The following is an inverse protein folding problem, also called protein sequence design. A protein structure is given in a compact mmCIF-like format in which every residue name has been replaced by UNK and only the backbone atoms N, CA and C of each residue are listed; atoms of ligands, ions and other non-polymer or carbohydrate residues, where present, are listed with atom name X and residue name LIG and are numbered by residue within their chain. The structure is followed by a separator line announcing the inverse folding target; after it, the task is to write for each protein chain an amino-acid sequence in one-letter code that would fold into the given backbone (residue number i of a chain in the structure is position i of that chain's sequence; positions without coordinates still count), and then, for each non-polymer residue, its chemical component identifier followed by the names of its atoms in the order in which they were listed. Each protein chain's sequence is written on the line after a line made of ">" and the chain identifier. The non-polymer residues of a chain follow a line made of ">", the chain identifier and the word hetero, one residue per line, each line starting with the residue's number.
data_IF_567079843522
#
_entry.id   IF_567079843522
#
_cell.length_a   1.000
_cell.length_b   1.000
_cell.length_c   1.000
_cell.angle_alpha   90.00
_cell.angle_beta   90.00
_cell.angle_gamma   90.00
#
_symmetry.space_group_name_H-M   'P 1'
#
loop_
_entity.id
_entity.type
_entity.pdbx_description
1 polymer ?
#
# COMPACT_ATOMS: atom_id res chain seq x y z
N UNK A 1 73.34 -28.66 25.61
CA UNK A 1 74.34 -29.31 24.22
C UNK A 1 74.71 -28.78 22.93
N UNK A 2 75.15 -28.15 22.16
CA UNK A 2 75.59 -28.04 21.19
C UNK A 2 74.39 -27.62 20.13
N UNK A 3 74.81 -26.62 19.49
CA UNK A 3 75.66 -25.70 18.23
C UNK A 3 75.06 -26.43 17.08
N UNK A 4 73.94 -25.65 16.32
CA UNK A 4 74.41 -24.06 15.72
C UNK A 4 74.60 -24.23 13.84
N UNK A 5 74.06 -23.49 12.81
CA UNK A 5 73.75 -23.30 11.76
C UNK A 5 73.63 -24.20 10.66
N UNK A 6 71.91 -23.84 9.63
CA UNK A 6 72.55 -22.15 8.89
C UNK A 6 72.66 -22.81 7.82
N UNK A 7 71.30 -22.81 6.42
CA UNK A 7 71.69 -22.52 5.24
C UNK A 7 70.74 -21.91 4.57
N UNK A 8 70.25 -20.48 4.39
CA UNK A 8 69.42 -19.63 3.34
C UNK A 8 69.76 -20.11 1.81
N UNK A 9 68.75 -20.11 1.10
CA UNK A 9 68.45 -19.54 -0.16
C UNK A 9 66.70 -19.23 0.19
N UNK A 10 66.74 -18.30 -0.02
CA UNK A 10 65.32 -17.29 -0.92
C UNK A 10 64.86 -17.35 -2.31
N UNK A 11 63.42 -16.61 -2.29
CA UNK A 11 62.82 -16.05 -3.38
C UNK A 11 61.87 -17.62 -3.92
N UNK A 12 60.74 -16.72 -4.19
CA UNK A 12 59.59 -15.38 -3.92
C UNK A 12 58.71 -15.88 -4.55
N UNK A 13 56.93 -15.49 -4.56
CA UNK A 13 56.17 -15.92 -5.11
C UNK A 13 54.47 -15.71 -4.48
N UNK A 14 54.69 -14.77 -3.50
CA UNK A 14 52.75 -14.47 -3.23
C UNK A 14 51.81 -14.43 -4.57
N UNK A 15 50.72 -15.58 -4.05
CA UNK A 15 50.03 -15.59 -4.92
C UNK A 15 48.48 -14.55 -4.32
N UNK A 16 48.32 -13.59 -5.06
CA UNK A 16 47.26 -12.27 -4.21
C UNK A 16 46.46 -13.13 -5.23
N UNK A 17 45.42 -13.60 -4.58
CA UNK A 17 44.03 -13.82 -5.01
C UNK A 17 43.10 -12.63 -5.31
N UNK A 18 43.19 -11.84 -6.33
CA UNK A 18 42.45 -11.06 -7.02
C UNK A 18 40.73 -11.48 -7.08
N UNK A 19 39.82 -11.52 -6.40
CA UNK A 19 38.33 -11.64 -6.67
C UNK A 19 37.40 -10.23 -7.51
N UNK A 20 37.60 -9.76 -9.11
CA UNK A 20 37.22 -9.01 -9.16
C UNK A 20 35.70 -9.37 -9.82
N UNK A 21 34.60 -9.33 -9.03
CA UNK A 21 33.11 -9.27 -9.30
C UNK A 21 33.08 -8.28 -10.15
N UNK A 22 32.68 -8.46 -11.76
CA UNK A 22 32.01 -7.94 -13.04
C UNK A 22 30.51 -8.00 -12.54
N UNK A 23 29.93 -6.98 -12.21
CA UNK A 23 28.46 -6.82 -12.71
C UNK A 23 28.12 -6.19 -14.08
N UNK A 24 27.80 -6.79 -14.90
CA UNK A 24 27.84 -7.15 -16.28
C UNK A 24 26.08 -6.44 -16.32
N UNK A 25 26.01 -5.53 -16.40
CA UNK A 25 24.87 -4.43 -16.92
C UNK A 25 24.65 -4.55 -18.46
N UNK A 26 23.73 -5.40 -19.37
CA UNK A 26 23.97 -5.62 -20.26
C UNK A 26 22.65 -4.55 -21.33
N UNK A 27 23.33 -2.98 -21.95
CA UNK A 27 22.49 -2.36 -22.74
C UNK A 27 22.79 -2.61 -24.18
N UNK A 28 21.09 -2.86 -24.73
CA UNK A 28 21.54 -3.56 -25.72
C UNK A 28 21.97 -2.37 -27.09
N UNK A 29 22.91 -2.55 -27.80
CA UNK A 29 22.28 -2.24 -29.89
C UNK A 29 22.62 -3.52 -30.43
N UNK A 30 22.27 -3.69 -31.61
CA UNK A 30 21.71 -5.11 -32.11
C UNK A 30 22.60 -5.81 -33.03
N UNK A 31 22.14 -6.97 -33.11
CA UNK A 31 22.50 -8.29 -34.32
C UNK A 31 23.29 -9.24 -33.56
N UNK A 32 23.19 -10.41 -33.11
CA UNK A 32 23.12 -11.71 -33.80
C UNK A 32 25.06 -12.33 -33.39
N UNK A 33 25.45 -12.00 -32.01
CA UNK A 33 26.51 -13.01 -31.69
C UNK A 33 25.97 -13.95 -30.38
N UNK A 34 26.14 -15.30 -30.81
CA UNK A 34 25.73 -16.53 -30.01
C UNK A 34 26.85 -16.44 -28.86
N UNK A 35 26.03 -15.90 -27.75
CA UNK A 35 27.21 -15.57 -26.54
C UNK A 35 26.19 -16.90 -25.61
N UNK A 36 27.73 -17.97 -25.82
CA UNK A 36 27.66 -19.35 -25.20
C UNK A 36 27.76 -18.65 -23.44
N UNK A 37 26.77 -18.65 -22.76
CA UNK A 37 26.35 -18.45 -21.43
C UNK A 37 27.13 -19.65 -20.79
N UNK A 38 28.48 -19.62 -19.95
CA UNK A 38 28.72 -20.54 -19.03
C UNK A 38 27.87 -21.14 -18.27
N UNK A 39 28.06 -22.57 -18.30
CA UNK A 39 26.62 -22.89 -17.73
C UNK A 39 27.05 -22.74 -16.08
N UNK A 40 27.77 -21.47 -15.35
CA UNK A 40 28.07 -21.24 -14.40
C UNK A 40 27.44 -19.65 -14.13
N UNK A 41 26.98 -19.32 -15.56
CA UNK A 41 26.72 -17.73 -15.44
C UNK A 41 25.20 -17.91 -14.16
N UNK A 42 24.94 -17.51 -13.04
CA UNK A 42 24.32 -16.98 -12.71
C UNK A 42 23.59 -15.68 -12.86
N UNK A 43 22.80 -15.28 -13.50
CA UNK A 43 22.02 -14.57 -13.84
C UNK A 43 21.07 -13.96 -12.56
N UNK A 44 21.21 -13.17 -12.18
CA UNK A 44 20.40 -12.12 -10.60
C UNK A 44 19.74 -11.26 -11.45
N UNK A 45 18.21 -11.76 -11.69
CA UNK A 45 16.96 -11.00 -11.85
C UNK A 45 16.94 -9.66 -11.18
N UNK A 46 16.69 -8.57 -11.83
CA UNK A 46 16.00 -7.66 -10.52
C UNK A 46 14.74 -7.69 -10.49
N UNK A 47 14.03 -8.20 -9.40
CA UNK A 47 12.74 -7.89 -8.24
C UNK A 47 11.97 -7.16 -8.74
N UNK A 48 11.89 -6.97 -10.29
CA UNK A 48 10.99 -5.57 -10.63
C UNK A 48 9.66 -6.02 -10.79
N UNK A 49 8.61 -5.21 -10.98
CA UNK A 49 6.70 -5.49 -10.86
C UNK A 49 6.96 -6.12 -12.51
N UNK A 50 5.75 -6.44 -12.80
CA UNK A 50 5.79 -7.55 -14.25
C UNK A 50 4.18 -7.72 -14.40
N UNK A 51 3.73 -7.47 -15.47
CA UNK A 51 2.39 -7.67 -16.15
C UNK A 51 2.00 -9.07 -15.92
N UNK A 52 0.77 -9.62 -15.14
CA UNK A 52 0.49 -10.93 -14.51
C UNK A 52 -0.72 -10.88 -15.50
N UNK A 53 -1.65 -12.38 -15.66
CA UNK A 53 -2.89 -12.40 -15.99
C UNK A 53 -3.83 -11.21 -15.64
N UNK A 54 -5.43 -11.04 -16.11
CA UNK A 54 -6.23 -10.76 -15.85
C UNK A 54 -5.73 -8.94 -15.25
N UNK A 55 -4.72 -8.56 -15.79
CA UNK A 55 -4.55 -7.40 -15.19
C UNK A 55 -3.82 -7.23 -13.95
N UNK A 56 -3.46 -8.01 -13.31
CA UNK A 56 -2.74 -8.25 -12.16
C UNK A 56 -1.26 -7.87 -12.67
N UNK A 57 -0.69 -7.30 -11.09
CA UNK A 57 0.48 -7.47 -11.00
C UNK A 57 1.66 -8.37 -10.49
N UNK A 58 2.74 -8.83 -10.58
CA UNK A 58 3.42 -10.07 -10.45
C UNK A 58 4.85 -9.51 -10.19
N UNK A 59 5.96 -10.31 -9.77
CA UNK A 59 7.19 -9.98 -9.63
C UNK A 59 8.16 -10.83 -10.06
N UNK A 60 9.28 -10.35 -11.22
CA UNK A 60 9.96 -11.23 -11.88
C UNK A 60 10.73 -11.40 -11.19
N UNK A 61 10.82 -13.32 -11.11
CA UNK A 61 11.42 -14.05 -10.46
C UNK A 61 12.07 -14.69 -11.31
N UNK A 62 12.87 -15.85 -11.01
CA UNK A 62 13.31 -17.32 -11.87
C UNK A 62 11.79 -18.15 -11.24
N UNK A 63 11.74 -19.17 -11.73
CA UNK A 63 10.83 -20.05 -12.03
C UNK A 63 10.39 -21.06 -10.71
N UNK A 64 11.99 -21.56 -10.07
CA UNK A 64 12.34 -21.90 -8.98
C UNK A 64 12.20 -21.24 -7.45
N UNK A 65 12.25 -19.96 -7.72
CA UNK A 65 12.11 -18.92 -6.47
C UNK A 65 10.39 -18.64 -6.36
N UNK A 66 9.87 -18.49 -7.33
CA UNK A 66 8.47 -18.19 -7.52
C UNK A 66 7.38 -19.85 -7.11
N UNK A 67 7.79 -20.57 -7.70
CA UNK A 67 6.99 -21.91 -6.19
C UNK A 67 8.06 -22.02 -5.12
N UNK A 68 8.80 -21.95 -4.85
CA UNK A 68 9.71 -21.80 -3.84
C UNK A 68 9.10 -21.00 -2.20
N UNK A 69 8.19 -19.61 -2.72
CA UNK A 69 7.32 -18.92 -2.05
C UNK A 69 6.29 -18.92 -2.73
N UNK A 70 5.76 -20.54 -3.19
CA UNK A 70 4.05 -20.70 -3.27
C UNK A 70 3.49 -20.01 -3.96
N UNK A 71 4.12 -18.90 -5.07
CA UNK A 71 3.81 -18.54 -5.90
C UNK A 71 3.37 -19.58 -7.29
N UNK A 72 2.35 -18.56 -8.38
CA UNK A 72 2.19 -19.01 -9.77
C UNK A 72 2.84 -18.50 -10.57
N UNK A 73 3.50 -18.85 -12.09
CA UNK A 73 3.89 -18.33 -12.76
C UNK A 73 2.61 -17.85 -13.62
N UNK A 74 2.33 -16.61 -14.40
CA UNK A 74 1.58 -16.28 -15.19
C UNK A 74 2.37 -15.69 -16.76
N UNK A 75 2.89 -14.69 -16.58
CA UNK A 75 3.77 -14.69 -17.73
C UNK A 75 5.59 -14.35 -17.81
N UNK A 76 6.31 -14.57 -19.01
CA UNK A 76 7.59 -14.59 -18.96
C UNK A 76 7.95 -12.84 -18.92
N UNK A 77 8.95 -12.60 -18.09
CA UNK A 77 10.01 -11.24 -17.85
C UNK A 77 11.23 -11.36 -17.48
N UNK A 78 11.57 -9.83 -18.17
CA UNK A 78 13.58 -9.95 -17.50
C UNK A 78 14.41 -10.50 -18.69
N UNK A 79 13.25 -10.15 -20.39
CA UNK A 79 13.84 -10.91 -21.59
C UNK A 79 13.92 -12.06 -21.33
N UNK A 80 13.17 -13.03 -21.00
CA UNK A 80 12.78 -14.39 -21.06
C UNK A 80 13.77 -14.75 -19.76
N UNK A 81 14.42 -14.78 -18.93
CA UNK A 81 14.93 -15.07 -17.74
C UNK A 81 14.24 -15.57 -16.78
N UNK A 82 13.31 -14.54 -16.45
CA UNK A 82 12.78 -14.63 -15.74
C UNK A 82 10.65 -15.35 -15.88
N UNK A 83 10.28 -15.36 -14.88
CA UNK A 83 8.71 -15.49 -14.82
C UNK A 83 8.04 -14.94 -14.06
N UNK A 84 6.96 -13.57 -14.78
CA UNK A 84 6.15 -13.30 -13.73
C UNK A 84 5.36 -14.10 -12.53
N UNK A 85 5.78 -14.04 -11.38
CA UNK A 85 5.05 -14.65 -10.71
C UNK A 85 3.60 -13.75 -9.73
N UNK A 86 3.09 -14.52 -9.15
CA UNK A 86 1.80 -14.13 -8.69
C UNK A 86 2.05 -14.67 -7.76
N UNK A 87 2.07 -14.44 -6.18
CA UNK A 87 2.33 -15.28 -4.90
C UNK A 87 1.07 -14.54 -4.01
N UNK A 88 -0.02 -15.29 -4.07
CA UNK A 88 -1.80 -15.51 -3.58
C UNK A 88 -1.61 -15.67 -2.79
N UNK A 89 -1.99 -14.84 -1.46
CA UNK A 89 -2.27 -15.82 -0.41
C UNK A 89 -3.42 -16.50 -0.13
N UNK A 90 -3.02 -17.80 0.85
CA UNK A 90 -4.28 -18.58 1.13
C UNK A 90 -5.18 -18.10 1.98
N UNK A 91 -6.50 -18.51 2.09
CA UNK A 91 -7.24 -18.18 3.04
C UNK A 91 -6.59 -19.05 4.31
N UNK A 92 -6.81 -18.63 4.92
CA UNK A 92 -6.25 -19.40 7.03
C UNK A 92 -5.10 -20.05 6.50
N UNK A 93 -4.43 -18.95 6.22
CA UNK A 93 -3.16 -19.63 5.50
C UNK A 93 -1.94 -18.30 6.20
N UNK A 94 -0.36 -18.62 5.54
CA UNK A 94 0.26 -17.76 6.45
C UNK A 94 1.29 -17.25 4.72
N UNK A 95 1.70 -16.02 4.81
CA UNK A 95 2.39 -15.62 3.77
C UNK A 95 3.88 -15.27 3.99
N UNK A 96 4.55 -15.44 3.38
CA UNK A 96 5.89 -14.86 3.93
C UNK A 96 6.23 -13.56 2.62
N UNK A 97 5.96 -14.17 1.08
CA UNK A 97 6.32 -12.80 -0.01
C UNK A 97 5.71 -11.56 0.28
N UNK A 98 6.56 -10.94 -0.07
CA UNK A 98 6.65 -9.71 -0.70
C UNK A 98 5.63 -9.62 -2.04
N UNK A 99 5.33 -8.59 -2.12
CA UNK A 99 4.51 -8.35 -2.83
C UNK A 99 3.18 -9.57 -3.00
N UNK A 100 2.75 -9.72 -1.91
CA UNK A 100 1.30 -10.77 -1.47
C UNK A 100 0.40 -10.10 -2.26
N UNK A 101 -0.48 -10.94 -2.58
CA UNK A 101 -1.95 -10.58 -3.46
C UNK A 101 -2.89 -11.26 -2.42
N UNK A 102 -3.69 -10.95 -1.66
CA UNK A 102 -5.14 -11.10 -1.18
C UNK A 102 -5.88 -10.76 -1.89
N UNK A 103 -6.70 -12.38 -2.23
CA UNK A 103 -7.69 -12.11 -3.40
C UNK A 103 -9.11 -12.76 -2.72
N UNK A 104 -9.93 -12.70 -2.70
CA UNK A 104 -11.26 -13.29 -3.30
C UNK A 104 -12.07 -12.79 -4.11
N UNK A 105 -11.98 -13.64 -5.25
CA UNK A 105 -13.24 -13.51 -6.25
C UNK A 105 -14.56 -13.73 -5.79
N UNK A 106 -15.63 -12.82 -6.51
CA UNK A 106 -17.40 -12.71 -6.28
C UNK A 106 -17.75 -13.82 -5.58
N UNK A 107 -18.03 -13.93 -4.23
CA UNK A 107 -19.28 -14.86 -3.84
C UNK A 107 -20.26 -14.19 -2.91
N UNK A 108 -20.87 -15.19 -1.93
CA UNK A 108 -22.19 -14.39 -1.83
C UNK A 108 -22.74 -15.18 -0.41
N UNK A 109 -22.20 -16.06 0.01
CA UNK A 109 -21.97 -16.94 1.33
C UNK A 109 -21.51 -15.68 2.46
N UNK A 110 -22.01 -16.11 4.05
CA UNK A 110 -21.18 -15.21 5.19
C UNK A 110 -19.78 -16.40 5.88
N UNK A 111 -19.25 -16.26 5.49
CA UNK A 111 -17.57 -16.63 6.33
C UNK A 111 -16.64 -15.80 6.83
N UNK A 112 -15.97 -16.25 7.82
CA UNK A 112 -14.46 -15.93 8.68
C UNK A 112 -13.46 -16.53 7.98
N UNK A 113 -12.79 -15.86 7.26
CA UNK A 113 -11.24 -15.58 6.52
C UNK A 113 -10.11 -14.83 7.31
N UNK A 114 -9.34 -15.76 7.18
CA UNK A 114 -7.70 -14.60 7.68
C UNK A 114 -6.98 -15.15 6.99
N UNK A 115 -6.43 -13.83 6.39
CA UNK A 115 -4.43 -14.12 5.43
C UNK A 115 -3.58 -13.33 6.10
N UNK A 116 -2.89 -14.32 7.11
CA UNK A 116 -1.60 -14.04 7.89
C UNK A 116 -0.45 -13.90 6.65
N UNK A 117 0.24 -12.44 7.10
CA UNK A 117 1.35 -11.94 6.74
C UNK A 117 2.38 -11.99 7.42
N UNK A 118 3.07 -12.98 7.56
CA UNK A 118 4.93 -12.97 8.48
C UNK A 118 5.48 -12.12 7.81
N UNK A 119 6.34 -11.31 8.50
CA UNK A 119 7.84 -10.48 7.82
C UNK A 119 8.72 -11.66 6.99
N UNK A 120 9.10 -11.40 6.09
CA UNK A 120 9.58 -11.70 5.20
C UNK A 120 11.30 -12.00 6.08
N UNK A 121 11.60 -10.62 6.20
CA UNK A 121 12.82 -10.84 7.12
C UNK A 121 12.51 -9.66 8.65
N UNK A 122 13.84 -9.70 9.17
CA UNK A 122 13.45 -8.51 10.59
C UNK A 122 13.53 -7.54 10.45
N UNK A 123 14.40 -6.76 9.01
CA UNK A 123 14.02 -5.39 9.13
C UNK A 123 13.45 -4.83 8.17
N UNK A 124 11.67 -5.92 8.07
CA UNK A 124 10.54 -5.45 7.81
C UNK A 124 9.98 -4.47 8.94
N UNK A 125 9.69 -3.33 8.75
CA UNK A 125 8.90 -2.60 9.76
C UNK A 125 7.56 -1.90 8.90
N UNK A 126 7.42 -1.87 8.34
CA UNK A 126 5.97 -1.31 7.46
C UNK A 126 5.53 -2.06 6.74
N UNK A 127 3.83 -2.37 6.42
CA UNK A 127 3.54 -2.67 5.24
C UNK A 127 2.54 -2.13 4.91
N UNK A 128 2.76 -2.02 3.02
CA UNK A 128 1.98 -0.75 2.57
C UNK A 128 0.57 -2.09 1.62
N UNK A 129 -0.81 -1.56 2.05
CA UNK A 129 -1.28 -2.03 1.73
C UNK A 129 -1.60 -1.24 -0.07
N UNK A 130 -1.73 -1.89 -1.13
CA UNK A 130 -2.58 -1.24 -2.44
C UNK A 130 -4.18 -1.79 -2.62
N UNK A 131 -4.89 -1.12 -2.00
CA UNK A 131 -6.12 -1.91 -2.42
C UNK A 131 -7.07 -1.09 -3.53
N UNK A 132 -6.51 -2.64 -4.72
CA UNK A 132 -7.55 -2.38 -5.61
C UNK A 132 -8.90 -2.45 -5.41
N UNK A 133 -9.57 -3.59 -4.81
CA UNK A 133 -11.17 -3.58 -4.58
C UNK A 133 -10.99 -3.60 -3.05
N UNK A 134 -12.07 -3.43 -2.75
CA UNK A 134 -12.40 -3.72 -1.30
C UNK A 134 -14.33 -3.51 -1.14
N UNK A 135 -14.86 -4.86 -1.46
CA UNK A 135 -16.52 -4.80 -1.46
C UNK A 135 -17.51 -5.54 -0.13
N UNK A 136 -17.50 -4.83 0.49
CA UNK A 136 -18.30 -6.07 1.86
C UNK A 136 -19.87 -5.04 1.82
N UNK A 137 -20.97 -5.32 2.83
CA UNK A 137 -21.65 -4.56 3.01
C UNK A 137 -21.11 -3.57 3.97
N UNK A 138 -22.19 -2.73 2.90
CA UNK A 138 -22.25 -1.20 3.47
C UNK A 138 -22.04 -1.02 5.46
N UNK A 139 -21.80 0.11 5.71
CA UNK A 139 -21.82 0.80 7.08
C UNK A 139 -23.13 1.02 7.60
N UNK A 140 -23.62 0.76 8.60
CA UNK A 140 -24.68 1.57 9.42
C UNK A 140 -24.45 2.88 9.06
N UNK A 141 -25.49 3.81 9.33
CA UNK A 141 -25.85 5.00 9.45
C UNK A 141 -24.54 6.07 10.34
N UNK A 142 -23.90 5.35 11.23
CA UNK A 142 -23.42 6.02 12.11
C UNK A 142 -21.51 5.35 11.99
N UNK A 143 -21.73 4.96 10.84
CA UNK A 143 -20.67 4.42 10.03
C UNK A 143 -19.96 3.31 10.91
N UNK A 144 -20.56 2.56 11.26
CA UNK A 144 -19.74 1.42 11.39
C UNK A 144 -20.76 0.12 10.77
N UNK A 145 -19.10 -1.02 11.28
CA UNK A 145 -19.03 -2.03 9.99
C UNK A 145 -19.73 -3.05 10.96
N UNK A 146 -21.00 -3.51 10.81
CA UNK A 146 -21.81 -4.25 12.16
C UNK A 146 -21.84 -6.15 11.42
N UNK A 147 -22.49 -5.87 9.93
CA UNK A 147 -22.74 -6.87 9.23
C UNK A 147 -21.09 -7.45 8.62
N UNK A 148 -20.78 -6.85 7.60
CA UNK A 148 -19.35 -7.29 7.46
C UNK A 148 -18.76 -6.54 7.70
N UNK A 149 -17.17 -6.83 7.67
CA UNK A 149 -16.16 -5.96 7.76
C UNK A 149 -14.66 -6.97 7.76
N UNK A 150 -14.09 -6.15 7.68
CA UNK A 150 -12.13 -6.37 7.62
C UNK A 150 -11.69 -6.07 8.82
N UNK A 151 -10.95 -6.34 9.19
CA UNK A 151 -10.02 -5.77 10.43
C UNK A 151 -8.31 -6.46 10.23
N UNK A 152 -7.77 -5.37 11.28
CA UNK A 152 -6.26 -5.79 10.51
C UNK A 152 -5.70 -5.95 12.13
N UNK A 153 -4.72 -6.87 12.81
CA UNK A 153 -4.55 -6.79 14.19
C UNK A 153 -3.56 -5.86 14.84
N UNK A 154 -2.55 -5.52 13.84
CA UNK A 154 -1.44 -4.51 13.94
C UNK A 154 -1.60 -3.54 13.63
N UNK A 155 -2.94 -2.64 13.64
CA UNK A 155 -3.28 -1.34 13.42
C UNK A 155 -4.12 -0.29 14.51
N UNK A 156 -3.84 0.42 14.75
CA UNK A 156 -4.87 1.47 15.76
C UNK A 156 -5.23 2.25 15.15
N UNK A 157 -4.82 2.76 13.42
CA UNK A 157 -5.08 3.73 13.01
C UNK A 157 -6.58 3.19 12.37
N UNK A 158 -6.69 2.10 12.44
CA UNK A 158 -8.30 2.18 11.27
C UNK A 158 -9.11 1.06 12.11
N UNK A 159 -9.86 0.90 12.25
CA UNK A 159 -11.42 0.09 13.35
C UNK A 159 -11.51 -0.99 11.63
N UNK A 160 -13.17 -1.43 12.30
CA UNK A 160 -13.61 -2.07 11.47
C UNK A 160 -13.92 -1.65 9.74
N UNK A 161 -13.11 -1.75 9.12
CA UNK A 161 -13.41 -1.88 7.66
C UNK A 161 -14.49 -2.16 6.42
N UNK A 162 -15.39 -1.46 6.20
CA UNK A 162 -16.38 -2.13 5.14
C UNK A 162 -16.95 -1.46 3.87
N UNK A 163 -18.12 -1.82 3.35
CA UNK A 163 -18.75 -1.45 1.80
C UNK A 163 -17.67 -1.29 0.78
N UNK A 164 -17.85 -0.32 -0.07
CA UNK A 164 -16.83 -0.16 -1.45
C UNK A 164 -15.92 0.73 -1.39
N UNK A 165 -14.54 0.25 -1.08
CA UNK A 165 -13.27 1.02 -1.10
C UNK A 165 -12.60 0.11 -2.70
N UNK A 166 -12.43 1.88 -3.44
CA UNK A 166 -11.22 1.07 -4.79
C UNK A 166 -9.94 2.29 -4.75
N UNK A 167 -8.84 1.61 -5.40
CA UNK A 167 -7.70 2.64 -5.44
C UNK A 167 -7.24 3.31 -4.57
N UNK A 168 -6.85 2.61 -3.07
CA UNK A 168 -6.40 3.76 -2.22
C UNK A 168 -5.05 2.56 -1.76
N UNK A 169 -3.84 3.27 -1.14
CA UNK A 169 -2.92 2.62 -0.65
C UNK A 169 -3.13 2.76 1.29
N UNK A 170 -2.38 2.26 1.84
CA UNK A 170 -2.65 2.56 3.54
C UNK A 170 -1.05 1.56 4.08
N UNK A 171 -0.72 2.40 4.98
CA UNK A 171 0.32 2.08 5.82
C UNK A 171 0.25 1.43 7.00
N UNK A 172 0.68 0.48 7.42
CA UNK A 172 0.54 -0.48 8.98
C UNK A 172 2.08 -0.03 9.22
N UNK A 173 2.01 0.12 10.15
CA UNK A 173 3.79 -0.09 11.34
C UNK A 173 3.60 -1.80 11.47
N UNK A 174 4.71 -2.22 11.44
CA UNK A 174 4.28 -3.82 11.90
C UNK A 174 5.65 -4.19 12.82
N UNK A 175 5.44 -4.99 13.71
CA UNK A 175 6.47 -5.42 14.81
C UNK A 175 6.64 -6.78 14.84
N UNK A 176 5.29 -7.43 14.11
CA UNK A 176 4.93 -8.99 14.45
C UNK A 176 4.59 -9.42 13.02
N UNK A 177 3.66 -10.54 12.97
CA UNK A 177 2.78 -11.27 12.14
C UNK A 177 1.37 -10.36 11.94
N UNK A 178 0.88 -9.90 10.75
CA UNK A 178 -0.20 -9.29 10.39
C UNK A 178 -1.45 -10.13 10.34
N UNK A 179 -2.69 -9.96 10.71
CA UNK A 179 -3.52 -10.80 10.33
C UNK A 179 -4.74 -10.01 9.50
N UNK A 180 -5.19 -10.18 8.61
CA UNK A 180 -6.19 -9.54 7.97
C UNK A 180 -7.29 -10.02 8.49
N UNK A 181 -8.33 -9.75 9.02
CA UNK A 181 -9.30 -10.90 9.50
C UNK A 181 -10.49 -10.31 8.32
N UNK A 182 -11.58 -11.40 7.71
CA UNK A 182 -12.41 -10.76 7.20
C UNK A 182 -13.58 -11.45 7.84
N UNK A 183 -14.97 -10.93 7.92
CA UNK A 183 -15.94 -11.37 8.90
C UNK A 183 -17.34 -10.68 7.37
N UNK A 184 -18.32 -12.13 7.21
CA UNK A 184 -19.23 -12.03 6.29
C UNK A 184 -20.54 -12.58 6.76
N UNK A 185 -21.23 -11.88 6.92
CA UNK A 185 -22.72 -12.18 7.46
C UNK A 185 -23.93 -12.94 6.23
N UNK A 186 -24.07 -14.03 6.85
CA UNK A 186 -24.70 -14.97 5.95
C UNK A 186 -26.66 -14.24 6.30
N UNK A 187 -26.63 -13.45 7.12
CA UNK A 187 -28.07 -13.14 6.99
C UNK A 187 -28.33 -11.83 6.24
N UNK A 188 -27.25 -11.64 5.32
CA UNK A 188 -27.48 -10.53 3.84
C UNK A 188 -27.34 -11.15 2.48
N UNK A 189 -28.22 -11.19 1.95
CA UNK A 189 -27.87 -11.66 0.16
C UNK A 189 -26.69 -10.45 -0.37
N UNK A 190 -25.86 -10.96 -0.56
CA UNK A 190 -24.63 -9.79 -1.26
C UNK A 190 -23.39 -10.04 -1.54
N UNK A 191 -23.42 -9.46 -2.97
CA UNK A 191 -21.97 -10.13 -3.51
C UNK A 191 -20.87 -9.58 -2.91
N UNK A 192 -19.55 -10.08 -2.99
CA UNK A 192 -18.43 -9.54 -2.28
C UNK A 192 -17.17 -9.90 -2.81
N UNK A 193 -16.47 -9.34 -3.10
CA UNK A 193 -14.97 -9.66 -3.34
C UNK A 193 -13.79 -8.24 -2.44
N UNK A 194 -12.65 -9.10 -2.89
CA UNK A 194 -11.50 -8.72 -2.74
C UNK A 194 -10.39 -8.70 -3.09
N UNK A 195 -9.89 -7.29 -3.57
CA UNK A 195 -8.26 -7.46 -4.41
C UNK A 195 -7.37 -6.39 -3.45
N UNK A 196 -6.44 -7.12 -2.45
CA UNK A 196 -5.54 -6.26 -2.21
C UNK A 196 -4.14 -6.70 -2.24
N UNK A 197 -2.86 -5.87 -2.53
CA UNK A 197 -1.57 -6.39 -2.66
C UNK A 197 -0.74 -5.82 -1.64
N UNK A 198 -0.11 -6.21 -0.82
CA UNK A 198 0.57 -6.26 0.45
C UNK A 198 1.84 -5.96 0.13
N UNK A 199 2.74 -4.80 -0.09
CA UNK A 199 4.00 -4.76 -0.05
C UNK A 199 4.67 -4.66 1.55
N UNK A 200 5.75 -5.67 1.72
CA UNK A 200 6.68 -4.97 2.87
C UNK A 200 7.59 -4.59 2.27
N UNK A 201 8.09 -3.73 3.86
CA UNK A 201 8.86 -2.29 3.53
C UNK A 201 9.94 -2.22 4.36
N UNK A 202 10.79 -1.78 4.11
CA UNK A 202 12.35 -2.58 4.98
C UNK A 202 12.77 -0.88 6.25
N UNK A 203 13.06 -1.20 7.06
CA UNK A 203 13.07 -0.27 7.71
C UNK A 203 13.95 1.03 7.73
N UNK A 204 14.98 1.37 6.45
CA UNK A 204 16.22 1.42 5.89
C UNK A 204 15.76 2.85 4.46
N UNK A 205 14.69 2.31 4.06
CA UNK A 205 13.79 2.69 2.87
C UNK A 205 13.41 4.06 2.78
N UNK A 206 13.89 4.65 3.66
CA UNK A 206 13.02 6.49 4.08
C UNK A 206 12.67 6.82 3.02
N UNK A 207 12.84 6.89 1.64
CA UNK A 207 11.83 7.48 0.28
C UNK A 207 10.63 6.61 0.43
N UNK A 208 10.42 5.43 0.53
CA UNK A 208 9.34 4.99 0.48
C UNK A 208 8.56 4.54 1.69
N UNK A 209 8.68 4.74 2.78
CA UNK A 209 8.15 4.45 3.58
C UNK A 209 7.31 5.46 4.85
N UNK A 210 6.01 5.68 5.00
CA UNK A 210 5.61 6.26 5.90
C UNK A 210 6.25 7.31 6.44
N UNK A 211 5.71 7.99 7.32
CA UNK A 211 6.13 8.92 8.01
C UNK A 211 5.54 8.06 9.51
N UNK A 212 5.96 8.14 10.77
CA UNK A 212 5.02 7.58 11.86
C UNK A 212 3.77 8.69 11.83
N UNK A 213 2.40 7.52 12.07
CA UNK A 213 1.42 8.16 12.28
C UNK A 213 0.56 8.72 11.04
N UNK A 214 0.87 8.39 9.65
CA UNK A 214 0.96 8.32 8.67
C UNK A 214 -0.07 7.14 8.30
N UNK A 215 -1.21 7.28 8.27
CA UNK A 215 -2.16 6.25 6.92
C UNK A 215 -2.06 5.87 6.03
N UNK A 216 -1.71 6.99 5.45
CA UNK A 216 -1.48 7.22 3.70
C UNK A 216 -0.06 7.77 3.51
N UNK A 217 0.41 7.58 2.29
CA UNK A 217 1.53 8.57 2.48
C UNK A 217 1.89 8.57 0.65
N UNK A 218 1.57 9.82 0.06
CA UNK A 218 1.80 10.53 -1.12
C UNK A 218 2.79 11.62 -0.90
N UNK A 219 3.75 11.40 -2.76
CA UNK A 219 4.56 12.23 -3.00
C UNK A 219 4.25 12.34 -5.04
N UNK A 220 5.08 13.03 -4.84
CA UNK A 220 4.94 13.74 -6.48
C UNK A 220 4.31 14.80 -6.61
N UNK A 221 4.10 15.34 -7.93
CA UNK A 221 4.13 16.84 -8.87
C UNK A 221 2.33 17.06 -7.83
N UNK A 222 1.28 15.92 -8.32
CA UNK A 222 0.35 16.03 -7.89
C UNK A 222 -0.34 14.26 -7.53
N UNK A 223 -1.61 14.14 -6.80
CA UNK A 223 -2.25 13.23 -6.79
C UNK A 223 -3.98 13.36 -6.48
N UNK A 224 -4.54 12.17 -6.66
CA UNK A 224 -5.69 12.19 -5.99
C UNK A 224 -5.62 11.17 -4.36
N UNK A 225 -6.57 11.93 -3.63
CA UNK A 225 -6.28 11.32 -2.52
C UNK A 225 -7.76 11.08 -2.29
N UNK A 226 -7.42 9.58 -1.55
CA UNK A 226 -9.59 8.97 -1.21
C UNK A 226 -9.09 8.44 0.04
N UNK A 227 -10.32 7.95 0.52
CA UNK A 227 -10.59 7.58 1.85
C UNK A 227 -11.16 6.00 1.74
N UNK A 228 -11.46 5.35 3.14
CA UNK A 228 -11.96 3.95 3.04
C UNK A 228 -13.63 4.39 2.65
N UNK A 229 -14.07 3.07 2.02
CA UNK A 229 -15.13 3.36 1.62
C UNK A 229 -15.64 4.94 0.65
N UNK A 230 -14.52 4.77 -0.36
CA UNK A 230 -14.42 5.67 -1.00
C UNK A 230 -15.84 5.66 -2.20
N UNK A 231 -16.45 4.55 -2.29
CA UNK A 231 -17.20 4.24 -3.12
C UNK A 231 -18.96 4.20 -3.11
N UNK A 232 -19.76 5.06 -3.05
CA UNK A 232 -21.60 4.36 -3.46
C UNK A 232 -21.91 3.89 -4.40
N UNK A 233 -22.21 2.12 -3.77
CA UNK A 233 -22.68 1.60 -5.46
C UNK A 233 -24.01 2.00 -5.63
N UNK A 234 -25.32 2.59 -4.53
CA UNK A 234 -26.29 2.51 -4.96
C UNK A 234 -26.63 3.94 -5.06
N UNK A 235 -25.81 5.36 -5.03
CA UNK A 235 -26.80 6.81 -5.00
C UNK A 235 -27.43 7.29 -4.11
N UNK A 236 -27.68 6.55 -3.15
CA UNK A 236 -28.50 6.59 -1.83
C UNK A 236 -28.41 7.46 -0.73
N UNK A 237 -27.54 7.05 -0.18
CA UNK A 237 -26.63 7.20 1.36
C UNK A 237 -25.45 7.09 1.14
N UNK A 238 -24.17 8.44 1.11
CA UNK A 238 -23.30 7.20 1.15
C UNK A 238 -22.47 8.06 2.97
N UNK A 239 -22.03 6.92 3.53
CA UNK A 239 -21.67 7.03 4.44
C UNK A 239 -19.80 7.03 5.01
N UNK A 240 -19.30 7.97 5.49
CA UNK A 240 -18.02 7.71 6.15
C UNK A 240 -18.16 6.38 7.23
N UNK A 241 -16.88 5.89 7.05
CA UNK A 241 -16.13 4.69 8.06
C UNK A 241 -16.22 5.92 9.73
N UNK A 242 -16.21 4.94 10.83
CA UNK A 242 -15.99 5.17 12.01
C UNK A 242 -14.78 4.41 12.55
N UNK A 243 -14.48 4.32 13.53
CA UNK A 243 -13.08 4.06 14.86
C UNK A 243 -12.16 4.35 13.33
N UNK A 244 -11.71 5.49 12.73
CA UNK A 244 -10.59 6.25 12.14
C UNK A 244 -9.77 7.05 12.40
N UNK A 245 -8.13 7.04 12.41
CA UNK A 245 -7.70 7.75 13.22
C UNK A 245 -5.72 7.84 12.91
N UNK A 246 -5.97 8.50 11.62
CA UNK A 246 -4.36 8.56 10.98
C UNK A 246 -4.24 9.75 10.14
N UNK A 247 -3.21 10.28 10.23
CA UNK A 247 -2.49 11.34 9.52
C UNK A 247 -2.79 10.71 7.47
N UNK A 248 -2.85 11.61 6.40
CA UNK A 248 -2.79 11.38 4.81
C UNK A 248 -1.75 12.75 4.96
N UNK A 249 -0.53 12.26 4.83
CA UNK A 249 0.51 13.20 4.26
C UNK A 249 0.89 12.88 3.07
N UNK A 250 1.29 14.34 2.86
CA UNK A 250 2.11 14.20 1.25
C UNK A 250 3.35 14.95 1.27
N UNK A 251 4.59 14.47 0.52
CA UNK A 251 5.93 14.82 0.66
C UNK A 251 5.66 16.11 -0.14
N UNK A 252 6.61 17.13 0.60
CA UNK A 252 7.29 18.18 -1.06
C UNK A 252 8.43 17.35 -1.39
N UNK A 253 8.02 18.00 -2.96
CA UNK A 253 9.01 17.87 -3.65
C UNK A 253 10.02 18.58 -4.21
N UNK A 254 11.14 18.57 -4.14
CA UNK A 254 12.40 19.03 -4.54
C UNK A 254 11.80 20.34 -5.60
N UNK A 255 12.46 21.77 -5.51
CA UNK A 255 11.63 22.72 -6.20
C UNK A 255 10.64 22.98 -6.59
N UNK A 256 9.69 22.52 -5.58
CA UNK A 256 8.04 23.91 -5.31
C UNK A 256 7.94 23.89 -3.82
N UNK A 257 7.27 25.33 -3.76
CA UNK A 257 7.18 25.70 -2.89
C UNK A 257 5.78 26.37 -2.29
N UNK A 258 4.54 25.67 -2.81
CA UNK A 258 3.28 25.41 -2.33
C UNK A 258 2.87 24.07 -2.87
N UNK A 259 1.32 23.65 -2.09
CA UNK A 259 0.45 22.58 -2.58
C UNK A 259 -0.82 23.32 -2.85
N UNK A 260 -1.06 23.30 -3.53
CA UNK A 260 -3.06 23.58 -3.69
C UNK A 260 -3.53 22.02 -3.44
N UNK A 261 -4.37 22.45 -2.80
CA UNK A 261 -5.35 21.26 -2.74
C UNK A 261 -6.91 21.64 -3.38
N UNK A 262 -7.54 20.64 -4.11
CA UNK A 262 -9.21 20.76 -3.90
C UNK A 262 -9.84 19.57 -3.35
N UNK A 263 -10.72 19.47 -2.63
CA UNK A 263 -11.52 19.16 -2.06
C UNK A 263 -12.69 19.22 -3.02
N UNK A 264 -12.99 17.75 -3.35
CA UNK A 264 -14.21 17.44 -4.31
C UNK A 264 -15.71 16.86 -2.60
N UNK A 265 -14.67 16.40 -1.83
CA UNK A 265 -14.98 15.93 -0.38
C UNK A 265 -16.57 16.68 -0.11
N UNK A 266 -17.43 16.05 -0.40
CA UNK A 266 -18.91 16.47 -0.10
C UNK A 266 -18.85 16.36 1.57
N UNK A 267 -17.63 16.22 2.16
CA UNK A 267 -17.40 15.48 3.64
C UNK A 267 -17.69 16.91 5.02
N UNK A 268 -18.62 17.13 5.54
CA UNK A 268 -18.03 17.84 6.74
C UNK A 268 -18.40 16.75 7.63
N UNK A 269 -17.48 16.57 8.82
CA UNK A 269 -17.60 16.00 9.74
C UNK A 269 -18.93 16.33 10.76
N UNK A 270 -19.19 15.20 11.88
CA UNK A 270 -20.23 15.94 12.96
C UNK A 270 -19.14 16.71 13.50
N UNK A 271 -19.59 17.78 14.47
CA UNK A 271 -18.93 18.29 16.02
C UNK A 271 -18.19 17.57 16.60
N UNK A 272 -18.56 16.54 16.92
CA UNK A 272 -17.87 15.62 17.30
C UNK A 272 -16.64 14.35 16.81
N UNK A 273 -16.62 14.29 15.43
CA UNK A 273 -15.69 13.93 14.63
C UNK A 273 -14.65 14.92 14.03
N UNK A 274 -13.34 14.58 13.84
CA UNK A 274 -12.59 15.27 13.74
C UNK A 274 -12.05 15.47 12.36
N UNK A 275 -12.17 15.94 11.44
CA UNK A 275 -11.02 16.36 9.93
C UNK A 275 -10.36 17.38 10.11
N UNK A 276 -8.91 17.79 10.28
CA UNK A 276 -8.06 18.98 9.97
C UNK A 276 -7.18 19.08 8.76
N UNK A 277 -7.39 19.79 8.30
CA UNK A 277 -6.50 20.07 7.25
C UNK A 277 -4.81 20.81 7.48
N UNK A 278 -4.28 20.80 6.13
CA UNK A 278 -3.20 20.87 6.27
C UNK A 278 -2.95 22.61 6.65
N UNK A 279 -2.12 23.19 7.75
CA UNK A 279 -1.82 24.37 8.13
C UNK A 279 -2.78 25.63 7.33
N UNK A 280 -3.69 25.60 7.93
CA UNK A 280 -4.14 27.19 7.62
C UNK A 280 -4.89 27.37 9.07
N UNK A 281 -4.50 28.80 9.52
CA UNK A 281 -4.96 29.18 10.60
C UNK A 281 -6.23 29.99 10.70
N UNK A 282 -6.95 30.07 9.79
CA UNK A 282 -8.24 30.75 9.50
C UNK A 282 -9.33 29.98 9.13
N UNK A 283 -8.85 28.69 8.30
CA UNK A 283 -10.07 27.30 7.68
C UNK A 283 -10.14 26.37 8.59
N UNK A 284 -11.28 26.14 9.20
CA UNK A 284 -11.86 24.87 9.22
C UNK A 284 -11.30 23.47 10.10
N UNK A 285 -11.54 23.97 11.26
CA UNK A 285 -12.26 23.01 12.10
C UNK A 285 -14.36 23.04 11.47
N UNK A 286 -14.23 22.69 10.52
CA UNK A 286 -15.84 22.81 10.14
C UNK A 286 -16.79 21.36 10.18
N UNK A 287 -16.99 21.74 11.78
CA UNK A 287 -17.89 20.51 11.89
C UNK A 287 -19.00 21.56 11.74
N UNK A 288 -20.25 20.56 11.43
CA UNK A 288 -21.75 21.20 10.68
C UNK A 288 -22.40 20.05 11.55
N UNK A 289 -23.73 20.50 12.19
CA UNK A 289 -24.61 19.77 12.69
C UNK A 289 -25.64 19.45 11.51
N UNK A 290 -25.78 19.88 10.48
CA UNK A 290 -26.58 19.64 9.19
C UNK A 290 -25.27 19.04 8.00
N UNK A 291 -25.56 18.24 6.97
CA UNK A 291 -24.49 18.22 6.13
C UNK A 291 -24.74 19.39 4.92
N UNK A 292 -23.91 19.81 4.27
CA UNK A 292 -23.77 21.02 3.32
C UNK A 292 -24.96 20.71 2.06
N UNK A 293 -26.01 21.73 2.15
CA UNK A 293 -26.88 21.77 0.94
C UNK A 293 -26.31 22.13 -0.46
N UNK A 294 -24.92 22.69 -0.40
CA UNK A 294 -24.55 22.64 -1.67
C UNK A 294 -23.27 22.51 -2.00
N UNK A 295 -22.73 21.95 -3.20
CA UNK A 295 -21.65 21.18 -3.54
C UNK A 295 -20.38 22.00 -4.43
N UNK A 296 -20.15 23.27 -3.29
CA UNK A 296 -18.89 23.86 -4.30
C UNK A 296 -17.61 23.37 -3.54
N UNK A 297 -16.96 22.94 -4.66
CA UNK A 297 -15.23 22.64 -3.84
C UNK A 297 -14.42 24.01 -3.35
N UNK A 298 -14.31 23.26 -2.20
CA UNK A 298 -13.11 24.01 -1.40
C UNK A 298 -12.05 24.07 -2.11
N UNK A 299 -10.73 24.88 -2.66
CA UNK A 299 -9.93 25.11 -2.71
C UNK A 299 -8.98 25.89 -1.94
N UNK A 300 -7.86 25.75 -1.81
CA UNK A 300 -7.02 26.77 -0.94
C UNK A 300 -5.51 26.26 -1.28
N UNK A 301 -4.42 27.06 -0.97
CA UNK A 301 -2.91 26.68 -0.90
C UNK A 301 -2.32 26.90 0.43
N UNK A 302 -1.49 25.89 1.03
CA UNK A 302 -0.69 25.83 1.88
C UNK A 302 1.11 26.36 1.30
N UNK A 303 1.11 27.22 2.22
CA UNK A 303 2.62 27.41 1.33
C UNK A 303 4.09 27.13 2.73
N UNK A 304 3.42 26.66 3.51
CA UNK A 304 4.26 26.49 4.47
C UNK A 304 3.63 25.15 5.38
N UNK A 305 4.79 24.62 6.50
CA UNK A 305 4.23 23.92 7.33
C UNK A 305 3.93 22.04 6.88
N UNK A 306 3.57 21.40 7.71
CA UNK A 306 3.34 19.83 7.30
C UNK A 306 2.45 19.49 6.66
N UNK A 307 2.39 19.36 5.76
CA UNK A 307 1.36 18.97 4.91
C UNK A 307 0.51 17.67 5.06
N UNK A 308 -0.69 17.51 6.57
CA UNK A 308 -1.22 16.73 6.59
C UNK A 308 -2.26 17.03 6.95
N UNK A 309 -3.86 15.79 6.73
CA UNK A 309 -4.76 15.95 7.22
C UNK A 309 -5.23 15.23 7.91
N UNK A 310 -5.26 15.26 9.30
CA UNK A 310 -5.75 14.63 10.35
C UNK A 310 -7.26 13.67 10.44
N UNK A 311 -7.72 12.45 10.15
CA UNK A 311 -8.76 11.81 10.34
C UNK A 311 -8.99 11.46 11.81
N UNK A 312 -10.25 11.85 12.79
CA UNK A 312 -10.73 11.31 13.85
C UNK A 312 -11.73 11.16 13.63
N UNK A 313 -12.61 10.08 13.30
CA UNK A 313 -13.94 9.77 13.32
C UNK A 313 -14.39 8.69 13.94
N UNK A 314 -14.20 9.20 15.61
CA UNK A 314 -14.33 8.27 16.57
C UNK A 314 -15.29 7.81 18.09
N UNK A 315 -16.83 8.66 17.78
CA UNK A 315 -17.50 9.19 18.48
C UNK A 315 -18.44 8.42 18.46
N UNK A 316 -18.77 7.21 17.47
CA UNK A 316 -19.86 6.55 17.19
C UNK A 316 -21.48 6.50 17.45
N UNK A 317 -21.66 7.89 18.01
CA UNK A 317 -22.88 8.52 18.29
C UNK A 317 -23.52 9.34 16.65
N UNK A 318 -22.77 9.81 16.13
CA UNK A 318 -23.49 10.83 15.27
C UNK A 318 -23.90 10.08 14.48
N UNK A 319 -24.55 10.66 12.90
CA UNK A 319 -24.70 10.38 11.84
C UNK A 319 -23.76 10.74 10.87
N UNK A 320 -22.71 9.70 10.63
CA UNK A 320 -21.55 9.56 9.49
C UNK A 320 -21.92 9.66 8.30
N UNK A 321 -23.25 10.47 7.82
CA UNK A 321 -23.60 10.55 6.33
C UNK A 321 -22.99 12.04 5.82
N UNK A 322 -22.59 11.77 4.42
CA UNK A 322 -22.24 12.57 3.46
C UNK A 322 -23.19 13.66 3.34
N UNK A 323 -22.61 14.27 2.25
CA UNK A 323 -23.58 15.69 2.11
C UNK A 323 -25.27 14.80 1.10
N UNK A 324 -25.87 14.82 2.03
CA UNK A 324 -27.16 14.36 0.83
C UNK A 324 -27.59 15.52 -0.43
N UNK A 325 -28.06 14.85 -1.10
CA UNK A 325 -28.47 15.26 -2.44
C UNK A 325 -27.38 15.53 -3.81
N UNK A 326 -27.96 14.67 -4.87
CA UNK A 326 -27.21 14.43 -6.14
C UNK A 326 -26.31 13.58 -6.27
N UNK A 327 -25.95 12.67 -7.67
CA UNK A 327 -25.42 11.31 -7.47
C UNK A 327 -23.89 11.54 -6.69
N UNK A 328 -23.94 11.11 -5.23
CA UNK A 328 -22.66 10.92 -4.64
C UNK A 328 -21.38 10.85 -5.38
N UNK A 329 -20.53 12.27 -5.61
CA UNK A 329 -19.30 12.29 -6.23
C UNK A 329 -18.38 11.67 -4.97
N UNK A 330 -17.55 10.22 -5.48
CA UNK A 330 -16.99 9.74 -4.92
C UNK A 330 -15.70 10.87 -3.66
N UNK A 331 -15.62 11.03 -2.60
CA UNK A 331 -15.03 11.86 -1.34
C UNK A 331 -13.76 11.87 -2.13
N UNK A 332 -13.34 12.54 -2.44
CA UNK A 332 -11.60 12.90 -3.25
C UNK A 332 -11.03 14.34 -2.66
N UNK A 333 -9.48 14.52 -2.40
CA UNK A 333 -9.00 15.58 -2.52
C UNK A 333 -7.82 15.28 -3.57
N UNK A 334 -8.02 16.26 -4.05
CA UNK A 334 -7.00 16.48 -5.52
C UNK A 334 -5.62 17.40 -4.50
N UNK A 335 -4.45 17.08 -4.67
CA UNK A 335 -3.24 18.35 -4.38
C UNK A 335 -2.60 18.31 -6.20
N UNK A 336 -1.94 19.45 -6.39
CA UNK A 336 -0.66 19.79 -7.00
C UNK A 336 0.23 20.49 -6.43
N UNK A 337 1.13 20.03 -6.19
CA UNK A 337 2.30 21.10 -5.97
C UNK A 337 2.89 22.28 -7.17
N UNK A 338 3.15 23.62 -6.78
CA UNK A 338 3.13 24.44 -7.40
C UNK A 338 4.48 24.50 -7.63
N UNK A 339 5.27 24.79 -8.13
CA UNK A 339 6.88 25.23 -8.76
C UNK A 339 7.48 26.45 -8.00
N UNK A 340 8.51 26.84 -7.43
CA UNK A 340 9.37 27.81 -7.46
C UNK A 340 9.73 27.97 -8.88
#
# INVERSE_FOLDING_TARGET
>A
MLVWWWWRVAAAGTVLAGVLSQNVTLTSTSLVNQFLLSPLAVVRLENSNCDADLGRTGTCLTLFECYARGGVKTNLCGNGFGVCCLIVAKENGVSYGNNTLILKDKFDSGVDITYTIRRLMPSICQIRLDVRRLYLYRPENNGKCETDYMTINQDDKIGKICGLTENIHFYLDVTSEVVFTFHTSAGVSFTRDWEIYVQQLMCDFMSTNAPQGCGQWYWGTSGTIDIWNNVDPTTADWYYLNDQSYAICVRWEAGYCSISYTESLQFRPFCSDLFERPFTTTLLRTCDTSPPTSITPLTYTVTEGLQEFFVGFKDGSNLHQGSPGLPFQNPSIMYVQNQC
#
